data_IF_186723905665
#
_entry.id   IF_186723905665
#
_cell.length_a   1.000
_cell.length_b   1.000
_cell.length_c   1.000
_cell.angle_alpha   90.00
_cell.angle_beta   90.00
_cell.angle_gamma   90.00
#
_symmetry.space_group_name_H-M   'P 1'
#
loop_
_entity.id
_entity.type
_entity.pdbx_description
1 polymer ?
#
# COMPACT_ATOMS: atom_id res chain seq x y z
N UNK A 1 -0.96 10.42 9.92
CA UNK A 1 -0.83 9.22 9.50
C UNK A 1 -0.30 7.91 9.96
N UNK A 2 -1.00 6.72 10.94
CA UNK A 2 0.11 5.84 10.77
C UNK A 2 -0.13 5.06 9.35
N UNK A 3 0.81 3.62 9.57
CA UNK A 3 0.50 2.73 8.70
C UNK A 3 -0.34 2.14 8.68
N UNK A 4 -0.97 1.19 9.70
CA UNK A 4 -1.56 0.78 10.19
C UNK A 4 -3.42 1.19 10.09
N UNK A 5 -3.46 2.50 9.60
CA UNK A 5 -4.89 3.11 9.20
C UNK A 5 -4.73 3.01 7.29
N UNK A 6 -3.66 2.55 6.71
CA UNK A 6 -3.95 2.36 5.42
C UNK A 6 -3.22 0.85 4.36
N UNK A 7 -3.10 0.36 5.62
CA UNK A 7 -2.14 -1.32 5.46
C UNK A 7 -3.69 -2.33 4.96
N UNK A 8 -3.38 -3.08 4.49
CA UNK A 8 -4.41 -3.94 4.11
C UNK A 8 -3.56 -5.14 5.68
N UNK A 9 -4.78 -5.60 6.24
CA UNK A 9 -4.66 -6.45 7.17
C UNK A 9 -5.81 -7.55 7.25
N UNK A 10 -5.70 -8.68 7.39
CA UNK A 10 -4.84 -9.79 7.38
C UNK A 10 -3.94 -9.37 5.29
N UNK A 11 -1.94 -9.49 5.83
CA UNK A 11 -1.44 -10.02 4.16
C UNK A 11 -2.08 -11.20 3.64
N UNK A 12 -2.01 -11.25 2.36
CA UNK A 12 -1.89 -12.30 1.76
C UNK A 12 -0.55 -12.68 1.17
N UNK A 13 0.14 -13.78 2.01
CA UNK A 13 1.33 -14.11 1.68
C UNK A 13 1.90 -15.52 0.76
N UNK A 14 2.74 -15.61 1.23
CA UNK A 14 3.37 -16.85 0.43
C UNK A 14 4.65 -17.83 1.09
N UNK A 15 4.40 -19.31 1.31
CA UNK A 15 5.61 -19.53 2.12
C UNK A 15 6.53 -19.48 1.33
N UNK A 16 8.24 -19.46 1.74
CA UNK A 16 9.45 -19.69 1.65
C UNK A 16 9.59 -21.25 0.38
N UNK A 17 9.38 -21.89 0.42
CA UNK A 17 9.27 -23.35 0.31
C UNK A 17 8.33 -23.43 -1.44
N UNK A 18 7.08 -23.06 -1.45
CA UNK A 18 6.06 -22.91 -2.19
C UNK A 18 6.41 -22.55 -3.77
N UNK A 19 5.71 -22.78 -4.64
CA UNK A 19 6.14 -22.69 -5.68
C UNK A 19 5.96 -21.77 -6.53
N UNK A 20 6.90 -21.47 -7.76
CA UNK A 20 6.36 -20.12 -8.37
C UNK A 20 4.78 -20.13 -8.68
N UNK A 21 3.97 -20.88 -9.22
CA UNK A 21 3.13 -21.18 -9.66
C UNK A 21 1.56 -20.84 -8.93
N UNK A 22 2.10 -21.64 -7.42
CA UNK A 22 1.46 -21.21 -6.31
C UNK A 22 1.32 -19.54 -6.00
N UNK A 23 2.78 -19.08 -6.10
CA UNK A 23 2.56 -17.73 -6.26
C UNK A 23 1.95 -16.89 -6.79
N UNK A 24 1.92 -17.16 -8.40
CA UNK A 24 1.15 -16.45 -9.81
C UNK A 24 -0.52 -17.00 -9.23
N UNK A 25 -0.64 -17.99 -8.97
CA UNK A 25 -2.32 -18.18 -8.93
C UNK A 25 -3.06 -17.75 -8.07
N UNK A 26 -1.99 -17.08 -6.75
CA UNK A 26 -2.61 -16.02 -5.40
C UNK A 26 -2.36 -14.61 -5.84
N UNK A 27 -1.31 -14.05 -6.43
CA UNK A 27 -1.28 -12.99 -6.88
C UNK A 27 -2.24 -12.61 -8.01
N UNK A 28 -2.65 -13.74 -8.82
CA UNK A 28 -3.88 -13.22 -9.88
C UNK A 28 -5.06 -13.29 -9.62
N UNK A 29 -5.26 -14.21 -8.53
CA UNK A 29 -6.81 -14.48 -7.51
C UNK A 29 -6.90 -13.49 -6.91
N UNK A 30 -6.10 -12.91 -6.16
CA UNK A 30 -6.22 -11.43 -5.03
C UNK A 30 -6.03 -9.94 -5.53
N UNK A 31 -5.71 -10.45 -7.03
CA UNK A 31 -5.24 -9.12 -7.85
C UNK A 31 -4.06 -7.99 -7.00
N UNK A 32 -3.28 -8.86 -6.61
CA UNK A 32 -1.64 -8.20 -5.76
C UNK A 32 -0.79 -8.14 -6.70
N UNK A 33 0.15 -7.44 -6.75
CA UNK A 33 1.28 -7.58 -7.36
C UNK A 33 2.44 -7.58 -6.99
N UNK A 34 2.70 -8.01 -5.64
CA UNK A 34 3.89 -8.46 -5.11
C UNK A 34 3.11 -9.42 -3.38
N UNK A 35 3.47 -10.68 -2.85
CA UNK A 35 3.19 -11.06 -1.84
C UNK A 35 4.74 -11.36 -0.71
N UNK A 36 4.17 -10.58 0.35
CA UNK A 36 5.29 -10.94 1.17
C UNK A 36 5.28 -12.77 1.45
N UNK A 37 7.17 -13.02 1.94
CA UNK A 37 7.15 -14.28 1.44
C UNK A 37 7.67 -14.61 3.32
N UNK A 38 6.99 -15.63 3.76
CA UNK A 38 7.05 -16.30 5.36
C UNK A 38 7.94 -17.43 5.27
N UNK A 39 8.01 -17.52 6.51
CA UNK A 39 8.46 -18.54 7.01
C UNK A 39 7.51 -19.54 7.85
N UNK A 40 7.78 -21.01 7.68
CA UNK A 40 6.48 -21.72 8.30
C UNK A 40 6.33 -20.88 10.12
N UNK A 41 7.28 -19.91 10.60
CA UNK A 41 6.74 -19.25 11.72
C UNK A 41 5.93 -17.96 11.68
N UNK A 42 5.72 -18.08 10.01
CA UNK A 42 5.16 -16.53 9.80
C UNK A 42 5.96 -15.42 9.41
N UNK A 43 6.73 -15.74 9.93
CA UNK A 43 8.57 -14.23 9.86
C UNK A 43 8.13 -14.17 8.32
N UNK A 44 9.51 -12.70 8.21
CA UNK A 44 8.93 -12.09 6.75
C UNK A 44 10.15 -12.29 6.72
N UNK A 45 10.70 -13.22 5.51
CA UNK A 45 12.19 -13.60 5.00
C UNK A 45 12.15 -13.05 3.69
N UNK A 46 11.48 -12.32 3.20
CA UNK A 46 11.61 -11.85 1.84
C UNK A 46 10.20 -11.24 1.27
N UNK A 47 10.47 -11.15 -0.24
CA UNK A 47 8.84 -10.29 -0.76
C UNK A 47 9.27 -10.85 -2.30
N UNK A 48 8.15 -11.45 -3.17
CA UNK A 48 8.14 -11.77 -4.62
C UNK A 48 7.09 -10.76 -5.12
N UNK A 49 7.66 -10.42 -6.31
CA UNK A 49 6.66 -9.37 -7.04
C UNK A 49 6.45 -10.15 -8.42
N UNK A 50 5.40 -9.63 -8.98
CA UNK A 50 5.31 -10.09 -10.65
C UNK A 50 6.63 -9.82 -11.52
N UNK A 51 7.07 -9.10 -11.05
CA UNK A 51 8.19 -8.43 -12.06
C UNK A 51 9.56 -9.74 -12.15
N UNK A 52 9.60 -10.84 -10.87
CA UNK A 52 10.28 -11.52 -10.28
C UNK A 52 9.92 -13.08 -10.84
N UNK A 53 8.33 -12.83 -11.30
CA UNK A 53 7.59 -14.22 -11.73
C UNK A 53 7.34 -14.20 -13.33
N UNK A 54 7.43 -12.67 -13.80
CA UNK A 54 7.95 -12.48 -15.03
C UNK A 54 9.19 -12.69 -15.90
N UNK A 55 10.07 -12.68 -14.84
CA UNK A 55 11.62 -12.92 -15.38
C UNK A 55 11.92 -14.68 -15.58
N UNK A 56 11.11 -15.60 -14.77
CA UNK A 56 11.34 -16.77 -14.76
C UNK A 56 10.81 -17.73 -15.49
N UNK A 57 9.61 -17.35 -16.23
CA UNK A 57 8.41 -18.00 -16.41
C UNK A 57 7.63 -17.75 -18.54
N UNK A 58 8.36 -16.98 -18.87
CA UNK A 58 8.12 -16.68 -20.20
C UNK A 58 8.52 -17.40 -21.23
N UNK A 59 8.45 -18.81 -21.83
CA UNK A 59 9.14 -19.35 -22.47
C UNK A 59 8.87 -18.45 -24.21
N UNK A 60 9.61 -18.17 -24.89
CA UNK A 60 9.76 -17.04 -26.64
C UNK A 60 8.13 -18.24 -27.36
N UNK A 61 7.19 -17.56 -27.52
CA UNK A 61 6.28 -18.06 -28.46
C UNK A 61 7.06 -18.04 -29.72
N UNK A 62 7.26 -19.53 -30.20
CA UNK A 62 7.99 -20.11 -31.53
C UNK A 62 7.80 -19.32 -32.54
N UNK A 63 6.14 -18.55 -33.08
CA UNK A 63 5.92 -18.01 -34.24
C UNK A 63 6.01 -16.33 -33.87
N UNK A 64 6.78 -15.99 -33.16
CA UNK A 64 7.28 -14.46 -32.75
C UNK A 64 8.50 -14.41 -34.13
N UNK A 65 8.37 -13.15 -34.87
CA UNK A 65 9.35 -13.01 -35.43
C UNK A 65 11.06 -12.32 -34.66
N UNK A 66 10.95 -12.19 -33.80
CA UNK A 66 11.76 -11.90 -32.36
C UNK A 66 12.36 -12.54 -31.70
N UNK A 67 13.21 -13.26 -31.75
CA UNK A 67 14.04 -14.55 -30.67
C UNK A 67 14.70 -13.90 -29.78
N UNK A 68 13.81 -13.72 -28.43
CA UNK A 68 14.41 -13.59 -27.28
C UNK A 68 16.18 -14.17 -27.42
N UNK A 69 17.30 -14.26 -27.39
CA UNK A 69 18.14 -15.07 -26.43
C UNK A 69 18.38 -15.18 -25.21
N UNK A 70 17.37 -15.04 -24.45
CA UNK A 70 17.89 -15.31 -23.13
C UNK A 70 17.16 -16.77 -23.22
N UNK A 71 17.97 -18.06 -22.25
CA UNK A 71 17.94 -18.66 -21.80
C UNK A 71 16.83 -18.41 -20.62
N UNK A 72 15.90 -19.35 -20.54
CA UNK A 72 14.96 -19.16 -19.19
C UNK A 72 15.85 -19.79 -18.16
N UNK A 73 15.86 -19.04 -17.03
CA UNK A 73 16.95 -19.30 -15.96
C UNK A 73 16.53 -20.14 -14.58
N UNK A 74 15.06 -20.33 -14.71
CA UNK A 74 14.16 -20.75 -13.95
C UNK A 74 14.11 -22.45 -13.92
N UNK A 75 14.20 -23.49 -13.17
CA UNK A 75 13.54 -24.92 -13.56
C UNK A 75 11.95 -24.43 -13.13
N UNK A 76 11.27 -25.53 -13.82
CA UNK A 76 9.52 -25.63 -13.43
C UNK A 76 9.69 -25.70 -12.15
N UNK A 77 10.74 -26.55 -11.45
CA UNK A 77 10.42 -27.10 -9.93
C UNK A 77 11.03 -25.93 -9.03
N UNK A 78 11.26 -24.83 -9.73
CA UNK A 78 11.70 -23.61 -8.46
C UNK A 78 10.60 -23.16 -7.52
N UNK A 79 11.41 -23.19 -6.06
CA UNK A 79 10.57 -22.47 -5.85
C UNK A 79 10.80 -21.04 -5.08
N UNK A 80 9.32 -20.08 -4.53
CA UNK A 80 9.37 -19.16 -4.21
C UNK A 80 11.11 -18.25 -3.47
N UNK A 81 11.46 -18.99 -2.54
CA UNK A 81 12.92 -18.64 -1.96
C UNK A 81 13.73 -18.33 -2.69
N UNK A 82 14.04 -19.25 -3.93
CA UNK A 82 15.24 -18.84 -4.58
C UNK A 82 15.24 -17.73 -5.93
N UNK A 83 13.94 -17.15 -5.91
CA UNK A 83 13.62 -16.47 -6.93
C UNK A 83 13.25 -14.61 -5.97
N UNK A 84 12.67 -14.88 -4.79
CA UNK A 84 12.33 -13.81 -4.21
C UNK A 84 13.68 -13.09 -3.60
N UNK A 85 13.51 -11.58 -3.66
CA UNK A 85 14.14 -10.56 -2.98
C UNK A 85 14.33 -11.10 -1.24
N UNK A 86 14.92 -11.32 -0.85
CA UNK A 86 15.70 -11.64 0.41
C UNK A 86 15.73 -10.76 0.86
N UNK A 87 15.36 -10.38 2.78
CA UNK A 87 15.57 -9.24 4.15
C UNK A 87 14.96 -8.14 2.89
N UNK A 88 13.50 -7.85 2.68
CA UNK A 88 13.14 -6.86 2.38
C UNK A 88 12.63 -5.95 3.20
N UNK A 89 12.77 -4.46 2.99
CA UNK A 89 12.22 -3.56 3.76
C UNK A 89 11.10 -3.80 4.38
N UNK A 90 10.98 -3.60 5.49
CA UNK A 90 9.24 -3.94 6.06
C UNK A 90 9.38 -1.98 7.20
N UNK A 91 7.87 -2.35 7.52
CA UNK A 91 7.25 -0.96 7.91
C UNK A 91 6.90 -1.53 9.23
N UNK A 92 6.61 -1.19 10.50
CA UNK A 92 5.78 -0.83 11.22
C UNK A 92 4.57 -0.38 11.52
N UNK A 93 3.40 -0.74 12.48
CA UNK A 93 2.19 -0.56 12.29
C UNK A 93 1.98 0.86 12.47
N UNK A 94 3.42 1.66 13.65
CA UNK A 94 3.01 2.90 13.71
C UNK A 94 4.27 3.72 13.06
N UNK A 95 4.95 3.09 12.00
CA UNK A 95 5.21 3.89 11.12
C UNK A 95 4.19 5.36 10.25
N UNK A 96 4.81 6.27 10.21
CA UNK A 96 4.27 7.76 9.27
C UNK A 96 4.15 7.31 8.10
N UNK A 97 2.84 7.13 7.65
CA UNK A 97 3.02 7.53 5.98
C UNK A 97 4.00 7.92 5.55
N UNK A 98 3.92 9.49 5.86
CA UNK A 98 5.29 10.71 4.93
C UNK A 98 6.41 9.59 4.65
N UNK A 99 7.08 8.80 5.76
CA UNK A 99 8.02 8.20 5.62
C UNK A 99 8.12 7.29 4.52
N UNK A 100 6.96 6.69 4.48
CA UNK A 100 6.56 5.53 3.30
C UNK A 100 6.54 6.30 2.43
N UNK A 101 5.97 6.91 1.88
CA UNK A 101 5.38 7.98 0.93
C UNK A 101 7.10 7.94 0.10
N UNK A 102 8.05 8.84 1.19
CA UNK A 102 9.28 9.51 0.58
C UNK A 102 9.84 7.43 0.03
N UNK A 103 10.03 7.10 1.19
CA UNK A 103 10.54 5.23 0.52
C UNK A 103 10.19 4.91 -0.64
N UNK A 104 8.54 4.86 -0.74
CA UNK A 104 8.68 4.74 -2.26
C UNK A 104 8.68 5.71 -3.39
N UNK A 105 8.83 7.00 -2.88
CA UNK A 105 9.03 8.23 -4.17
C UNK A 105 10.51 7.93 -4.62
N UNK A 106 11.64 7.74 -3.87
CA UNK A 106 12.77 7.22 -3.94
C UNK A 106 13.62 5.98 -4.11
N UNK A 107 12.42 5.27 -4.63
CA UNK A 107 12.91 3.55 -4.33
C UNK A 107 11.60 2.99 -5.53
N UNK A 108 11.96 1.56 -6.12
CA UNK A 108 11.51 1.18 -7.51
C UNK A 108 10.24 -0.36 -6.35
N UNK A 109 10.51 0.40 -5.43
CA UNK A 109 9.28 -0.60 -4.44
C UNK A 109 8.36 -0.80 -4.57
N UNK A 110 6.99 -1.63 -5.52
CA UNK A 110 5.61 -1.42 -5.20
C UNK A 110 5.03 -1.56 -3.53
N UNK A 111 5.35 -2.51 -2.79
CA UNK A 111 4.82 -2.67 -1.77
C UNK A 111 6.31 -2.64 -0.43
N UNK A 112 5.38 -2.93 0.70
CA UNK A 112 6.66 -2.95 2.26
C UNK A 112 5.55 -4.03 2.38
N UNK A 113 5.81 -4.74 3.31
CA UNK A 113 5.34 -5.72 4.38
C UNK A 113 5.52 -4.92 5.92
N UNK A 114 4.40 -5.18 6.44
CA UNK A 114 4.39 -4.42 7.62
C UNK A 114 3.97 -5.76 8.35
N UNK A 115 5.03 -5.53 9.65
CA UNK A 115 5.38 -5.99 10.57
C UNK A 115 5.14 -6.06 12.16
N UNK A 116 4.72 -6.84 12.86
CA UNK A 116 5.04 -6.66 14.36
C UNK A 116 5.71 -7.51 14.95
N UNK A 117 7.11 -7.11 15.61
CA UNK A 117 8.17 -7.72 16.02
C UNK A 117 8.80 -8.42 14.49
N UNK A 118 8.79 -9.71 14.11
CA UNK A 118 9.17 -10.14 12.65
C UNK A 118 8.37 -10.81 12.34
N UNK A 119 6.90 -11.00 13.06
CA UNK A 119 5.94 -11.58 12.26
C UNK A 119 5.59 -10.62 10.65
N UNK A 120 4.96 -11.05 10.11
CA UNK A 120 4.24 -10.88 9.31
C UNK A 120 2.59 -9.82 9.46
N UNK A 121 2.31 -8.74 9.65
CA UNK A 121 0.89 -8.48 9.95
C UNK A 121 -0.24 -7.90 8.82
N UNK A 122 0.91 -6.97 8.43
CA UNK A 122 -0.19 -6.42 6.99
C UNK A 122 0.97 -6.19 5.91
N UNK A 123 0.16 -5.11 4.83
CA UNK A 123 1.30 -5.20 3.79
C UNK A 123 0.98 -3.09 3.40
N UNK A 124 1.55 -2.56 2.88
CA UNK A 124 1.13 -1.41 2.41
C UNK A 124 1.71 -1.00 0.86
N UNK A 125 1.32 -0.46 -0.13
CA UNK A 125 1.69 -0.43 -1.48
C UNK A 125 1.19 0.81 -1.34
N UNK A 126 2.29 1.31 -2.42
CA UNK A 126 1.93 2.75 -3.37
C UNK A 126 0.82 2.80 -3.67
N UNK A 127 -0.14 2.58 -3.75
CA UNK A 127 -1.75 2.77 -4.42
C UNK A 127 -2.19 3.37 -3.13
N UNK A 128 -1.84 2.30 -1.70
CA UNK A 128 -2.65 2.74 -0.82
C UNK A 128 -1.73 4.03 0.15
N UNK A 129 -0.59 4.09 -0.40
CA UNK A 129 -0.30 6.05 0.10
C UNK A 129 -0.98 7.01 -1.04
N UNK A 130 -1.11 6.86 -2.16
CA UNK A 130 -1.93 7.46 -2.73
C UNK A 130 -3.39 7.58 -2.67
N UNK A 131 -3.68 6.59 -2.03
CA UNK A 131 -5.16 6.50 -2.00
C UNK A 131 -5.64 7.62 -0.62
N UNK A 132 -4.71 7.42 0.22
CA UNK A 132 -4.49 8.12 1.45
C UNK A 132 -4.64 9.46 1.64
N UNK A 133 -3.63 9.54 0.78
CA UNK A 133 -3.60 11.19 -0.09
C UNK A 133 -4.26 11.73 -0.55
N UNK A 134 -5.10 10.93 -1.16
CA UNK A 134 -6.85 11.43 -2.56
C UNK A 134 -7.29 11.50 -1.26
N UNK A 135 -8.14 12.54 -0.81
CA UNK A 135 -9.43 12.82 -0.15
C UNK A 135 -10.34 13.40 -0.87
N UNK A 136 -11.36 12.73 -0.93
CA UNK A 136 -12.78 13.43 -1.96
C UNK A 136 -12.72 14.43 -0.84
N UNK A 137 -13.84 15.73 -1.67
CA UNK A 137 -14.41 16.65 -1.29
C UNK A 137 -15.40 16.47 -0.25
N UNK A 138 -16.19 15.28 0.26
CA UNK A 138 -16.69 15.06 1.06
C UNK A 138 -16.23 14.83 2.01
N UNK A 139 -14.91 14.19 2.03
CA UNK A 139 -14.62 13.79 3.27
C UNK A 139 -13.77 14.97 3.91
N UNK A 140 -13.22 15.84 3.47
CA UNK A 140 -12.72 16.76 3.45
C UNK A 140 -13.88 16.88 4.40
N UNK A 141 -15.00 17.88 4.00
CA UNK A 141 -15.98 18.36 4.44
C UNK A 141 -16.95 17.49 6.02
N UNK A 142 -16.82 16.35 5.45
CA UNK A 142 -17.01 15.63 6.62
C UNK A 142 -16.06 15.47 8.30
N UNK A 143 -14.63 15.70 7.82
CA UNK A 143 -13.45 15.44 8.83
C UNK A 143 -13.54 17.30 9.21
N UNK A 144 -14.21 18.65 8.79
CA UNK A 144 -13.96 19.57 9.59
C UNK A 144 -15.37 19.64 10.02
N UNK A 145 -16.37 19.40 9.52
CA UNK A 145 -17.43 19.32 9.81
C UNK A 145 -17.69 18.78 11.56
N UNK A 146 -17.06 17.15 11.71
CA UNK A 146 -16.68 16.35 13.20
C UNK A 146 -15.83 17.53 14.09
N UNK A 147 -14.83 17.97 12.94
CA UNK A 147 -14.14 18.88 13.99
C UNK A 147 -14.53 20.23 14.99
N UNK A 148 -15.70 20.70 13.82
CA UNK A 148 -16.74 21.55 14.88
C UNK A 148 -17.71 21.23 15.50
N UNK A 149 -18.23 20.12 15.30
CA UNK A 149 -18.64 19.41 16.25
C UNK A 149 -17.97 19.29 17.68
N UNK A 150 -16.87 18.93 17.24
CA UNK A 150 -16.07 18.54 18.93
C UNK A 150 -15.74 19.84 19.80
N UNK A 151 -15.95 21.07 18.84
CA UNK A 151 -15.26 22.40 19.37
C UNK A 151 -16.47 23.43 19.56
N UNK A 152 -17.93 23.01 19.85
CA UNK A 152 -19.05 23.35 20.12
C UNK A 152 -19.07 24.17 18.96
N UNK A 153 -18.63 24.39 17.65
CA UNK A 153 -19.37 25.15 16.28
C UNK A 153 -20.61 24.36 15.27
N UNK A 154 -21.08 24.02 15.87
CA UNK A 154 -22.18 22.55 15.03
C UNK A 154 -22.88 23.99 14.22
N UNK A 155 -23.43 24.78 14.84
CA UNK A 155 -24.20 26.51 13.36
C UNK A 155 -23.44 26.25 12.24
N UNK A 156 -22.47 25.80 11.93
CA UNK A 156 -21.29 26.38 10.67
C UNK A 156 -21.58 24.85 9.41
N UNK A 157 -21.93 25.21 8.76
CA UNK A 157 -21.73 24.68 7.48
C UNK A 157 -21.06 24.93 6.21
N UNK A 158 -20.66 23.64 6.64
CA UNK A 158 -19.08 23.32 5.50
C UNK A 158 -19.50 22.45 3.82
N UNK A 159 -19.10 23.42 2.95
CA UNK A 159 -19.19 22.65 1.73
C UNK A 159 -17.52 22.75 1.13
N UNK A 160 -17.47 21.66 0.18
CA UNK A 160 -16.07 21.48 -0.25
C UNK A 160 -16.58 21.29 -1.87
N UNK A 161 -15.45 22.27 -2.31
CA UNK A 161 -14.82 21.96 -3.77
C UNK A 161 -14.31 22.04 -4.36
N UNK A 162 -13.87 21.39 -5.10
CA UNK A 162 -12.16 21.27 -5.63
C UNK A 162 -11.30 21.51 -4.71
N UNK A 163 -10.80 20.63 -3.90
CA UNK A 163 -9.98 20.77 -2.38
C UNK A 163 -10.80 22.56 -1.69
N UNK A 164 -11.47 23.18 -2.08
CA UNK A 164 -11.43 24.62 -1.42
C UNK A 164 -12.22 24.25 -0.62
N UNK A 165 -12.55 24.82 1.01
CA UNK A 165 -13.40 24.45 1.79
C UNK A 165 -14.24 26.06 2.05
N UNK A 166 -15.46 26.15 1.66
CA UNK A 166 -16.49 27.27 2.04
C UNK A 166 -17.38 27.27 3.14
N UNK A 167 -16.83 27.60 3.88
CA UNK A 167 -17.94 27.74 5.56
C UNK A 167 -18.61 29.07 6.08
N UNK A 168 -19.95 28.32 5.86
CA UNK A 168 -20.84 29.24 6.17
C UNK A 168 -21.59 28.96 7.26
N UNK A 169 -21.67 30.59 8.18
CA UNK A 169 -22.61 30.67 9.70
C UNK A 169 -22.49 31.84 10.08
N UNK A 170 -23.30 31.91 11.37
CA UNK A 170 -23.66 33.32 12.05
C UNK A 170 -22.79 33.05 13.24
N UNK A 171 -21.98 33.76 13.46
CA UNK A 171 -20.66 33.69 14.30
C UNK A 171 -20.15 35.49 14.87
N UNK A 172 -19.85 35.09 16.44
CA UNK A 172 -19.09 36.72 16.79
C UNK A 172 -17.74 36.28 15.86
N UNK A 173 -17.18 37.58 16.37
CA UNK A 173 -15.56 37.55 15.42
C UNK A 173 -14.75 36.59 16.26
N UNK A 174 -14.69 35.97 17.41
CA UNK A 174 -13.93 35.64 18.26
C UNK A 174 -14.23 34.20 17.62
N UNK A 175 -15.29 33.44 17.19
CA UNK A 175 -15.77 32.15 16.75
C UNK A 175 -15.38 32.10 15.57
N UNK A 176 -15.59 33.08 14.12
CA UNK A 176 -15.35 33.51 13.15
C UNK A 176 -13.27 33.05 12.70
N UNK A 177 -12.17 33.64 14.05
CA UNK A 177 -11.59 33.31 14.08
C UNK A 177 -10.76 31.82 14.51
N UNK A 178 -11.48 31.16 15.28
CA UNK A 178 -11.43 29.82 15.37
C UNK A 178 -11.85 29.10 14.15
N UNK A 179 -13.04 29.44 13.53
CA UNK A 179 -13.40 28.43 12.30
C UNK A 179 -12.41 28.24 11.09
N UNK A 180 -11.61 29.42 10.74
CA UNK A 180 -10.76 29.97 10.12
C UNK A 180 -9.37 28.78 9.95
N UNK A 181 -9.33 28.81 11.68
CA UNK A 181 -7.67 28.18 11.81
C UNK A 181 -8.14 27.05 12.05
N UNK A 182 -9.21 25.78 11.67
CA UNK A 182 -9.81 24.40 12.00
C UNK A 182 -9.56 24.09 10.22
N UNK A 183 -9.93 24.64 9.67
CA UNK A 183 -10.35 24.76 7.83
C UNK A 183 -9.06 24.92 7.29
#
# INVERSE_FOLDING_TARGET
>A
MLVREIMTSPAYSVLEGATLEEALKLMATSRVTSLPVVDGGGRVVGIISEADLLKSDLEPDPRAHVRPTRQSVTSPLATVGQVMTANPHTAREDTDVAELAHTFATTHWKSVPVVRGELLHGVVSRSDVIRAMWRTDEQIAAEISKTYAEVGLQAWHVEVADGVATITGSASERERGAAISIA
#
